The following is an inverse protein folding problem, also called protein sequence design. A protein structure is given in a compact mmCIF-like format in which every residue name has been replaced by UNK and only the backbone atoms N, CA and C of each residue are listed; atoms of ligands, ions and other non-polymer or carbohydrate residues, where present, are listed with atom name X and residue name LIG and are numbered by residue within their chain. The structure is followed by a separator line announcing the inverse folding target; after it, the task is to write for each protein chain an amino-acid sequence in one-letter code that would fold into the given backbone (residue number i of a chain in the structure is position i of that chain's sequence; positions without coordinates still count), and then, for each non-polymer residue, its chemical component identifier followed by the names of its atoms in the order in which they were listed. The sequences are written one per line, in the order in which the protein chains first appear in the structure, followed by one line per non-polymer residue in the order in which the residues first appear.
data_IF_982002616423
#
_entry.id   IF_982002616423
#
_cell.length_a   1.000
_cell.length_b   1.000
_cell.length_c   1.000
_cell.angle_alpha   90.00
_cell.angle_beta   90.00
_cell.angle_gamma   90.00
#
_symmetry.space_group_name_H-M   'P 1'
#
loop_
_entity.id
_entity.type
_entity.pdbx_description
1 polymer ?
#
# COMPACT_ATOMS: atom_id res chain seq x y z
N UNK A 1 -11.54 29.05 -4.56
CA UNK A 1 -9.61 28.71 -4.80
C UNK A 1 -10.08 27.98 -2.90
N UNK A 2 -9.76 26.51 -3.52
CA UNK A 2 -9.41 25.65 -2.36
C UNK A 2 -7.70 25.97 -1.93
N UNK A 3 -8.03 26.78 -0.96
CA UNK A 3 -5.94 26.39 -0.49
C UNK A 3 -5.80 25.61 1.07
N UNK A 4 -4.91 24.74 0.65
CA UNK A 4 -4.39 23.69 1.59
C UNK A 4 -3.68 24.15 1.89
N UNK A 5 -3.34 24.82 3.27
CA UNK A 5 -1.85 24.35 3.47
C UNK A 5 -1.76 23.56 4.80
N UNK A 6 -0.49 22.66 4.02
CA UNK A 6 0.37 22.08 5.05
C UNK A 6 1.60 22.66 5.02
N UNK A 7 1.85 22.96 6.58
CA UNK A 7 3.21 23.36 6.96
C UNK A 7 3.74 24.83 6.53
N UNK A 8 2.80 26.12 5.89
CA UNK A 8 3.07 27.24 5.56
C UNK A 8 3.39 27.28 4.16
N UNK A 9 3.61 26.21 3.49
CA UNK A 9 3.65 26.38 2.06
C UNK A 9 2.34 26.00 1.22
N UNK A 10 2.16 27.04 0.50
CA UNK A 10 0.68 26.63 -0.08
C UNK A 10 1.38 25.60 -1.35
N UNK A 11 0.49 24.62 -0.86
CA UNK A 11 0.52 23.55 -1.95
C UNK A 11 -0.02 23.92 -3.30
N UNK A 12 1.01 23.66 -4.85
CA UNK A 12 0.60 23.93 -5.79
C UNK A 12 0.16 22.35 -6.53
N UNK A 13 -0.21 22.73 -7.85
CA UNK A 13 -0.83 21.39 -8.38
C UNK A 13 0.24 20.57 -8.94
N UNK A 14 1.73 21.10 -9.16
CA UNK A 14 2.56 20.37 -9.16
C UNK A 14 2.98 19.39 -7.77
N UNK A 15 2.96 19.83 -6.52
CA UNK A 15 3.19 19.27 -5.64
C UNK A 15 2.37 18.28 -5.36
N UNK A 16 1.19 18.22 -5.42
CA UNK A 16 0.10 17.31 -5.67
C UNK A 16 0.66 16.28 -6.75
N UNK A 17 0.85 16.13 -8.43
CA UNK A 17 0.84 15.61 -9.21
C UNK A 17 2.45 14.78 -8.77
N UNK A 18 3.53 15.36 -8.18
CA UNK A 18 4.68 14.71 -7.29
C UNK A 18 4.29 13.95 -6.29
N UNK A 19 3.76 14.34 -5.23
CA UNK A 19 3.09 13.20 -4.13
C UNK A 19 2.14 12.16 -5.11
N UNK A 20 1.25 12.20 -5.61
CA UNK A 20 0.24 11.07 -6.07
C UNK A 20 1.35 9.93 -6.89
N UNK A 21 2.18 10.74 -7.58
CA UNK A 21 3.39 9.58 -8.37
C UNK A 21 4.15 8.96 -7.35
N UNK A 22 4.75 9.66 -6.56
CA UNK A 22 5.67 9.15 -5.45
C UNK A 22 4.76 8.21 -4.47
N UNK A 23 3.77 8.56 -4.11
CA UNK A 23 2.91 7.35 -3.66
C UNK A 23 2.49 6.18 -3.93
N UNK A 24 1.99 6.16 -5.16
CA UNK A 24 1.92 4.87 -6.41
C UNK A 24 3.24 4.14 -6.22
N UNK A 25 4.49 4.76 -6.54
CA UNK A 25 5.38 4.44 -6.94
C UNK A 25 6.03 3.87 -5.64
N UNK A 26 6.09 3.86 -4.55
CA UNK A 26 6.47 3.72 -2.81
C UNK A 26 5.47 2.14 -3.06
N UNK A 27 4.89 1.86 -3.51
CA UNK A 27 3.78 0.01 -4.04
C UNK A 27 4.76 -0.65 -5.26
N UNK A 28 5.50 -0.28 -5.60
CA UNK A 28 6.28 -1.26 -6.65
C UNK A 28 5.55 -0.54 -7.66
N UNK A 29 4.17 0.01 -8.06
CA UNK A 29 3.74 0.27 -9.20
C UNK A 29 4.56 1.02 -10.18
N UNK A 30 4.35 0.75 -11.53
CA UNK A 30 4.98 1.25 -12.88
C UNK A 30 3.65 2.77 -13.24
N UNK A 31 2.79 2.82 -12.53
CA UNK A 31 1.69 3.57 -13.13
C UNK A 31 2.11 5.02 -12.61
N UNK A 32 2.21 6.06 -13.30
CA UNK A 32 2.12 7.53 -13.19
C UNK A 32 1.24 7.98 -13.86
N UNK A 33 1.67 9.41 -13.76
CA UNK A 33 0.45 10.41 -14.67
C UNK A 33 1.83 11.85 -14.81
N UNK A 34 2.01 12.26 -15.99
CA UNK A 34 2.77 13.34 -16.26
C UNK A 34 1.92 14.39 -15.88
N UNK A 35 0.36 14.54 -15.85
CA UNK A 35 -0.27 15.86 -15.58
C UNK A 35 -1.95 15.46 -15.84
N UNK A 36 -2.71 15.71 -14.78
CA UNK A 36 -4.05 16.07 -14.81
C UNK A 36 -4.83 15.95 -16.12
N UNK A 37 -4.34 15.76 -17.29
CA UNK A 37 -5.08 15.58 -18.34
C UNK A 37 -4.52 14.18 -19.37
N UNK A 38 -3.69 13.47 -18.57
CA UNK A 38 -3.42 12.54 -19.10
C UNK A 38 -4.43 11.26 -19.46
N UNK A 39 -4.55 11.01 -20.57
CA UNK A 39 -5.36 10.23 -21.16
C UNK A 39 -5.62 8.84 -20.68
N UNK A 40 -4.04 8.23 -20.29
CA UNK A 40 -4.19 7.13 -19.64
C UNK A 40 -5.35 7.41 -17.95
N UNK A 41 -5.07 7.89 -17.45
CA UNK A 41 -6.10 7.92 -16.00
C UNK A 41 -7.69 7.54 -16.67
N UNK A 42 -8.04 7.78 -17.68
CA UNK A 42 -9.32 7.44 -17.77
C UNK A 42 -9.98 5.64 -17.59
N UNK A 43 -8.54 5.15 -17.46
CA UNK A 43 -8.81 2.99 -17.14
C UNK A 43 -9.02 3.13 -15.47
N UNK A 44 -9.02 4.22 -14.80
CA UNK A 44 -9.17 4.21 -13.47
C UNK A 44 -7.87 3.70 -12.53
N UNK A 45 -6.66 2.81 -13.40
CA UNK A 45 -5.71 2.18 -12.21
C UNK A 45 -5.37 2.98 -11.85
N UNK A 46 -4.29 3.88 -12.36
CA UNK A 46 -3.86 4.99 -11.24
C UNK A 46 -4.45 5.28 -10.10
N UNK A 47 -5.70 5.79 -10.30
CA UNK A 47 -6.36 5.93 -9.29
C UNK A 47 -6.81 5.03 -7.90
N UNK A 48 -7.71 3.60 -8.30
CA UNK A 48 -6.98 2.48 -7.83
C UNK A 48 -6.03 1.95 -7.04
N UNK A 49 -4.77 2.29 -7.99
CA UNK A 49 -3.86 2.37 -6.90
C UNK A 49 -3.05 3.23 -6.05
N UNK A 50 -3.73 4.51 -6.22
CA UNK A 50 -3.32 5.80 -5.22
C UNK A 50 -3.92 5.40 -3.73
N UNK A 51 -5.65 4.90 -3.96
CA UNK A 51 -5.98 4.70 -3.12
C UNK A 51 -5.40 3.35 -2.08
N UNK A 52 -4.68 2.44 -2.78
CA UNK A 52 -4.61 1.14 -1.92
C UNK A 52 -3.31 1.56 -0.92
N UNK A 53 -2.40 2.55 -1.84
CA UNK A 53 -1.36 2.49 -1.53
C UNK A 53 -1.43 3.57 -0.25
N UNK A 54 -2.84 4.51 0.12
CA UNK A 54 -3.12 5.68 1.18
C UNK A 54 -3.85 4.64 2.10
N UNK A 55 -4.34 3.98 1.78
CA UNK A 55 -5.21 3.24 2.78
C UNK A 55 -5.27 1.38 2.73
N UNK A 56 -4.25 0.63 2.60
CA UNK A 56 -4.03 -0.83 2.58
C UNK A 56 -5.31 -1.58 2.19
N UNK A 57 -5.41 -1.94 1.73
CA UNK A 57 -7.35 -3.06 1.54
C UNK A 57 -8.18 -1.65 1.54
N UNK A 58 -8.49 -0.73 0.76
CA UNK A 58 -9.71 0.01 0.94
C UNK A 58 -9.78 -1.00 -0.45
N UNK A 59 -9.13 -1.19 -1.70
CA UNK A 59 -9.22 -1.78 -2.74
C UNK A 59 -9.63 -2.95 -2.58
N UNK A 60 -10.30 -3.90 -3.77
CA UNK A 60 -10.81 -5.29 -3.57
C UNK A 60 -10.83 -5.27 -5.36
N UNK A 61 -9.11 -5.81 -5.48
CA UNK A 61 -8.71 -6.13 -6.87
C UNK A 61 -9.69 -7.00 -7.27
N UNK A 62 -10.52 -7.54 -6.97
CA UNK A 62 -11.84 -8.61 -7.74
C UNK A 62 -12.34 -8.18 -8.48
N UNK A 63 -13.15 -6.68 -7.93
CA UNK A 63 -13.58 -5.52 -8.62
C UNK A 63 -13.40 -4.83 -9.70
N UNK A 64 -11.97 -4.75 -9.85
CA UNK A 64 -11.17 -3.86 -10.88
C UNK A 64 -11.34 -4.52 -12.32
N UNK A 65 -11.42 -3.93 -13.40
CA UNK A 65 -11.50 -4.24 -14.67
C UNK A 65 -10.47 -3.38 -15.25
N UNK A 66 -9.92 -4.27 -16.66
CA UNK A 66 -8.96 -3.86 -17.83
C UNK A 66 -9.04 -2.12 -17.46
N UNK A 67 -10.19 -1.60 -18.23
CA UNK A 67 -10.73 -0.44 -17.88
C UNK A 67 -10.35 -0.40 -20.28
N UNK A 68 -10.57 -1.06 -20.56
CA UNK A 68 -10.18 -1.28 -21.77
C UNK A 68 -11.59 -0.31 -22.91
N UNK A 69 -13.34 -0.96 -22.36
CA UNK A 69 -14.22 -0.47 -23.14
C UNK A 69 -14.59 0.08 -21.87
N UNK A 70 -15.27 1.13 -22.81
CA UNK A 70 -16.16 2.14 -21.89
C UNK A 70 -17.07 2.00 -20.79
N UNK A 71 -17.33 0.55 -20.31
CA UNK A 71 -18.39 0.33 -19.99
C UNK A 71 -17.04 -0.18 -18.39
N UNK A 72 -16.29 -0.93 -18.76
CA UNK A 72 -14.92 -0.70 -17.85
C UNK A 72 -14.13 -0.24 -17.12
N UNK A 73 -13.79 1.25 -18.02
CA UNK A 73 -13.87 2.29 -17.29
C UNK A 73 -14.73 2.78 -16.32
N UNK A 74 -16.18 3.23 -16.73
CA UNK A 74 -17.18 3.56 -16.30
C UNK A 74 -17.30 2.70 -15.09
N UNK A 75 -16.95 1.06 -14.54
CA UNK A 75 -17.19 0.14 -13.78
C UNK A 75 -15.96 1.15 -12.85
N UNK A 76 -14.69 1.06 -12.85
CA UNK A 76 -13.49 1.66 -12.44
C UNK A 76 -14.05 2.84 -11.64
N UNK A 77 -14.49 4.09 -12.18
CA UNK A 77 -14.88 4.95 -12.07
C UNK A 77 -16.08 5.25 -11.10
N UNK A 78 -16.88 4.72 -11.00
CA UNK A 78 -17.73 4.10 -10.58
C UNK A 78 -17.36 4.18 -9.13
N UNK A 79 -16.09 2.83 -8.91
CA UNK A 79 -15.28 2.10 -7.80
C UNK A 79 -14.87 3.07 -6.83
N UNK A 80 -13.76 3.82 -7.40
CA UNK A 80 -13.17 4.54 -7.42
C UNK A 80 -13.91 5.91 -6.47
N UNK A 81 -14.46 6.77 -6.69
CA UNK A 81 -15.90 7.13 -6.39
C UNK A 81 -16.46 7.12 -5.03
N UNK A 82 -17.05 5.46 -4.78
CA UNK A 82 -17.27 5.02 -4.05
C UNK A 82 -16.67 4.98 -2.79
N UNK A 83 -15.01 4.41 -2.81
CA UNK A 83 -13.79 4.41 -2.09
C UNK A 83 -13.57 5.47 -1.52
N UNK A 84 -13.41 6.58 -2.33
CA UNK A 84 -13.03 7.42 -1.53
C UNK A 84 -13.68 8.49 -1.14
N UNK A 85 -14.62 7.89 -1.27
CA UNK A 85 -16.73 9.02 -0.01
C UNK A 85 -15.83 7.52 0.93
N UNK A 86 -16.18 6.77 1.00
CA UNK A 86 -16.02 5.60 2.41
C UNK A 86 -15.09 5.96 3.29
N UNK A 87 -13.69 6.59 2.45
CA UNK A 87 -12.78 6.95 3.11
C UNK A 87 -12.76 8.32 3.96
N UNK A 88 -13.90 9.33 2.79
CA UNK A 88 -14.13 10.62 3.74
C UNK A 88 -13.66 11.23 2.92
N UNK A 89 -13.36 11.54 1.25
CA UNK A 89 -12.62 12.79 0.91
C UNK A 89 -13.94 13.17 0.45
N UNK A 90 -14.15 14.65 0.61
CA UNK A 90 -15.04 15.64 0.39
C UNK A 90 -15.25 15.76 -1.09
N UNK A 91 -15.88 14.70 -2.13
CA UNK A 91 -15.97 14.75 -3.54
C UNK A 91 -16.90 14.61 -4.19
N UNK A 92 -17.38 16.04 -5.30
CA UNK A 92 -18.81 15.90 -6.20
C UNK A 92 -18.44 15.51 -8.05
N UNK A 93 -17.72 14.61 -8.19
CA UNK A 93 -18.05 14.41 -9.42
C UNK A 93 -18.60 13.01 -9.65
N UNK A 94 -18.82 12.77 -10.92
CA UNK A 94 -19.47 12.20 -11.68
C UNK A 94 -18.54 10.78 -12.30
N UNK A 95 -18.81 9.24 -12.50
CA UNK A 95 -17.90 8.53 -13.52
C UNK A 95 -17.25 9.05 -14.54
N UNK A 96 -18.02 10.14 -15.13
CA UNK A 96 -17.81 11.11 -16.81
C UNK A 96 -16.83 11.60 -16.02
N UNK A 97 -16.67 11.99 -15.48
CA UNK A 97 -15.78 13.51 -15.10
C UNK A 97 -14.23 12.52 -14.91
N UNK A 98 -14.06 11.46 -14.70
CA UNK A 98 -12.63 10.51 -14.70
C UNK A 98 -12.76 9.92 -16.02
N UNK A 99 -14.00 9.40 -16.62
CA UNK A 99 -13.32 8.06 -17.72
C UNK A 99 -13.34 9.69 -19.11
N UNK A 100 -13.74 10.71 -19.29
CA UNK A 100 -13.37 11.68 -19.78
C UNK A 100 -12.05 12.48 -19.54
N UNK A 101 -11.40 12.54 -18.39
CA UNK A 101 -10.44 12.75 -18.12
C UNK A 101 -10.54 14.18 -17.77
N UNK A 102 -11.77 14.85 -17.26
CA UNK A 102 -11.95 16.15 -16.56
C UNK A 102 -11.03 16.76 -15.73
N UNK A 103 -9.86 17.74 -15.77
CA UNK A 103 -8.56 18.26 -15.42
C UNK A 103 -9.08 18.70 -13.94
N UNK A 104 -9.90 19.52 -13.92
CA UNK A 104 -10.71 20.56 -13.04
C UNK A 104 -10.68 19.15 -11.80
N UNK A 105 -11.66 17.79 -12.19
CA UNK A 105 -12.42 17.09 -10.77
C UNK A 105 -11.26 15.86 -10.99
N UNK A 106 -10.03 15.63 -11.62
CA UNK A 106 -9.03 14.93 -11.55
C UNK A 106 -8.00 15.69 -10.47
N UNK A 107 -7.52 16.64 -10.45
CA UNK A 107 -7.12 17.43 -9.48
C UNK A 107 -7.56 17.43 -8.18
N UNK A 108 -9.24 17.69 -8.21
CA UNK A 108 -9.96 17.76 -7.20
C UNK A 108 -10.10 16.40 -6.20
N UNK A 109 -9.95 15.47 -7.00
CA UNK A 109 -9.95 14.07 -6.47
C UNK A 109 -8.84 13.82 -6.11
N UNK A 110 -7.68 13.77 -6.46
CA UNK A 110 -6.17 13.75 -5.84
C UNK A 110 -5.90 14.47 -4.55
N UNK A 111 -6.20 15.90 -4.74
CA UNK A 111 -5.87 17.01 -3.78
C UNK A 111 -7.03 16.33 -2.65
N UNK A 112 -8.23 15.84 -2.79
CA UNK A 112 -8.75 14.96 -2.10
C UNK A 112 -8.12 14.22 -0.96
N UNK A 113 -8.07 12.96 -2.06
CA UNK A 113 -7.32 11.71 -1.39
C UNK A 113 -6.05 12.16 -0.77
N UNK A 114 -4.93 12.98 -1.15
CA UNK A 114 -3.97 13.66 -0.40
C UNK A 114 -4.64 14.46 1.12
N UNK A 115 -5.00 15.14 1.00
CA UNK A 115 -6.17 15.71 1.73
C UNK A 115 -6.43 15.40 2.69
N UNK A 116 -6.93 13.90 2.88
CA UNK A 116 -7.56 12.95 3.95
C UNK A 116 -6.33 12.27 4.44
N UNK A 117 -5.51 11.78 3.52
CA UNK A 117 -4.24 10.96 3.96
C UNK A 117 -3.16 11.66 4.85
N UNK A 118 -3.20 13.16 4.59
CA UNK A 118 -2.23 14.08 5.34
C UNK A 118 -2.72 14.49 7.40
N UNK A 119 -3.86 14.22 6.81
CA UNK A 119 -5.18 13.99 7.83
C UNK A 119 -4.99 13.07 9.20
N UNK A 120 -4.60 11.95 8.44
CA UNK A 120 -4.77 10.57 9.25
C UNK A 120 -3.28 9.93 8.69
N UNK A 121 -1.85 10.22 8.87
CA UNK A 121 -0.91 9.39 9.17
C UNK A 121 -1.27 8.40 10.10
N UNK A 122 -1.12 7.49 9.32
CA UNK A 122 -1.06 5.92 9.62
C UNK A 122 -0.03 5.61 10.82
N UNK A 123 -0.78 4.95 12.01
CA UNK A 123 -0.19 4.96 13.48
C UNK A 123 0.09 3.20 13.03
N UNK A 124 1.72 3.50 12.83
CA UNK A 124 2.12 2.07 12.37
C UNK A 124 2.21 1.17 13.16
N UNK A 125 0.89 -0.07 13.69
CA UNK A 125 1.62 -1.17 14.23
C UNK A 125 1.70 -2.13 13.29
N UNK A 126 3.10 -1.91 13.20
CA UNK A 126 3.49 -3.58 13.20
C UNK A 126 3.43 -4.95 13.01
N UNK A 127 2.60 -5.19 12.06
CA UNK A 127 2.58 -6.61 11.91
C UNK A 127 4.31 -7.58 11.85
N UNK A 128 5.07 -7.68 13.07
CA UNK A 128 6.40 -8.24 13.05
C UNK A 128 5.88 -9.49 12.87
N UNK A 129 6.52 -10.70 11.53
CA UNK A 129 6.56 -11.99 11.72
C UNK A 129 7.45 -12.83 10.77
N UNK A 130 8.65 -12.42 10.65
CA UNK A 130 9.53 -13.54 10.14
C UNK A 130 10.45 -13.57 11.00
N UNK A 131 11.29 -14.02 11.94
CA UNK A 131 12.60 -14.48 11.75
C UNK A 131 12.76 -15.49 11.14
N UNK A 132 13.44 -15.50 9.93
CA UNK A 132 14.07 -16.19 9.21
C UNK A 132 15.94 -16.61 9.42
N UNK A 133 16.31 -16.87 10.70
CA UNK A 133 17.53 -17.29 10.47
C UNK A 133 18.28 -18.40 9.62
N UNK A 134 18.77 -18.15 8.71
CA UNK A 134 19.47 -19.17 8.08
C UNK A 134 20.70 -18.94 7.76
N UNK A 135 21.89 -18.98 7.45
CA UNK A 135 23.30 -18.47 6.90
C UNK A 135 24.45 -18.63 7.65
N UNK A 136 25.26 -19.58 8.02
CA UNK A 136 26.37 -20.21 8.05
C UNK A 136 27.34 -19.20 8.48
N UNK A 137 28.19 -19.85 9.33
CA UNK A 137 29.57 -19.62 9.39
C UNK A 137 30.31 -21.13 9.93
N UNK A 138 31.68 -21.40 8.85
CA UNK A 138 32.19 -22.33 9.06
C UNK A 138 33.27 -22.02 9.28
N UNK A 139 34.00 -21.96 10.28
CA UNK A 139 35.60 -21.99 10.84
C UNK A 139 36.05 -22.77 11.78
N UNK A 140 36.62 -23.29 11.46
CA UNK A 140 37.87 -24.73 12.06
C UNK A 140 38.90 -23.77 12.93
N UNK A 141 39.19 -24.63 14.48
CA UNK A 141 40.38 -24.68 14.62
C UNK A 141 40.26 -25.58 15.92
N UNK A 142 40.80 -26.93 16.56
CA UNK A 142 40.86 -27.75 17.17
C UNK A 142 42.17 -27.16 18.47
N UNK A 143 41.64 -27.95 19.40
CA UNK A 143 42.44 -28.69 20.38
C UNK A 143 42.11 -29.06 21.37
N UNK A 144 41.90 -30.88 21.54
CA UNK A 144 42.08 -31.46 22.65
C UNK A 144 42.12 -31.49 24.20
N UNK A 145 41.76 -32.71 24.62
CA UNK A 145 41.41 -32.98 26.05
C UNK A 145 40.40 -32.96 26.77
N UNK A 146 39.97 -33.99 28.04
CA UNK A 146 40.41 -35.67 28.32
C UNK A 146 39.12 -36.21 29.13
N UNK A 147 38.61 -37.19 29.49
CA UNK A 147 37.93 -37.55 30.16
C UNK A 147 36.67 -36.68 31.11
N UNK A 148 35.62 -37.43 31.35
CA UNK A 148 35.70 -38.61 31.91
C UNK A 148 34.15 -39.00 32.30
N UNK A 149 33.89 -40.49 32.62
CA UNK A 149 32.65 -41.44 32.51
C UNK A 149 31.77 -40.68 33.60
N UNK A 150 30.04 -40.97 33.32
CA UNK A 150 29.38 -41.98 34.43
C UNK A 150 28.13 -42.16 33.07
N UNK A 151 27.79 -43.74 33.44
CA UNK A 151 26.49 -44.01 33.03
C UNK A 151 26.25 -44.42 34.58
N UNK A 152 24.46 -43.57 34.40
CA UNK A 152 24.44 -44.44 35.41
C UNK A 152 22.72 -44.97 34.64
N UNK A 153 22.39 -46.09 34.45
CA UNK A 153 20.76 -46.49 34.11
C UNK A 153 20.32 -47.65 35.23
N UNK A 154 19.71 -47.93 36.47
CA UNK A 154 19.40 -48.75 37.22
C UNK A 154 17.59 -48.73 36.70
N UNK A 155 18.30 -50.00 36.47
CA UNK A 155 16.58 -50.78 36.15
C UNK A 155 15.86 -50.86 37.36
N UNK A 156 14.45 -50.80 37.04
CA UNK A 156 12.99 -51.76 37.80
C UNK A 156 13.86 -53.33 38.58
N UNK A 157 13.67 -53.18 39.75
CA UNK A 157 13.21 -54.63 39.98
C UNK A 157 12.30 -54.67 40.76
N UNK A 158 10.63 -55.99 40.44
CA UNK A 158 10.17 -56.00 41.45
C UNK A 158 10.48 -56.95 42.38
N UNK A 159 10.38 -57.61 43.25
CA UNK A 159 9.94 -58.74 43.72
C UNK A 159 10.11 -58.96 45.44
N UNK A 160 9.07 -59.34 46.22
CA UNK A 160 8.61 -59.51 47.09
C UNK A 160 8.90 -60.12 48.50
N UNK A 161 7.77 -59.72 49.77
CA UNK A 161 7.68 -60.51 50.85
C UNK A 161 6.92 -60.41 51.32
#
# INVERSE_FOLDING_TARGET
NLRFHARGKEITDADILEWANSKVSSTGSQSSMNSFKDKSLSDGIFFLELLSSVQPRAVNWGLVTKGVTDEEKKMNASYIISIARKLGCSIFLLPEDITEVNQKMILTLTASIMSWFLKHPHEERTLGTSDSESGSQLETISNSTLDDFSSDSSVDENGNM
#
